data_IF_279200137627
#
_entry.id   IF_279200137627
#
_cell.length_a   1.000
_cell.length_b   1.000
_cell.length_c   1.000
_cell.angle_alpha   90.00
_cell.angle_beta   90.00
_cell.angle_gamma   90.00
#
_symmetry.space_group_name_H-M   'P 1'
#
loop_
_entity.id
_entity.type
_entity.pdbx_description
1 polymer ?
#
# COMPACT_ATOMS: atom_id res chain seq x y z
N UNK A 1 -24.55 10.55 -11.05
CA UNK A 1 -24.19 9.30 -11.21
C UNK A 1 -25.57 9.36 -11.96
N UNK A 2 -25.36 8.46 -13.05
CA UNK A 2 -26.08 8.07 -13.76
C UNK A 2 -26.77 6.56 -13.14
N UNK A 3 -28.03 6.29 -12.65
CA UNK A 3 -28.56 5.29 -12.13
C UNK A 3 -30.29 5.23 -12.95
N UNK A 4 -30.28 4.23 -13.15
CA UNK A 4 -32.12 3.67 -12.65
C UNK A 4 -32.32 2.68 -12.30
N UNK A 5 -34.23 2.70 -12.32
CA UNK A 5 -34.72 1.87 -11.54
C UNK A 5 -35.76 1.56 -12.44
N UNK A 6 -36.40 0.27 -12.83
CA UNK A 6 -37.47 -0.07 -13.57
C UNK A 6 -38.17 -1.21 -13.27
N UNK A 7 -40.03 -1.29 -13.19
CA UNK A 7 -40.38 -2.31 -12.74
C UNK A 7 -40.73 -2.90 -13.57
N UNK A 8 -40.59 -4.46 -13.49
CA UNK A 8 -40.53 -5.82 -14.10
C UNK A 8 -41.22 -6.34 -13.92
N UNK A 9 -41.95 -7.33 -14.71
CA UNK A 9 -43.59 -7.99 -14.28
C UNK A 9 -43.93 -8.12 -12.86
N UNK A 10 -42.59 -9.34 -12.26
CA UNK A 10 -42.52 -9.85 -10.76
C UNK A 10 -41.68 -8.88 -10.05
N UNK A 11 -41.43 -7.51 -10.24
CA UNK A 11 -40.22 -7.06 -8.97
C UNK A 11 -39.67 -5.65 -9.75
N UNK A 12 -38.59 -5.49 -9.57
CA UNK A 12 -37.86 -4.11 -9.75
C UNK A 12 -36.31 -4.66 -9.97
N UNK A 13 -36.01 -4.05 -11.54
CA UNK A 13 -34.40 -3.55 -12.16
C UNK A 13 -33.79 -2.48 -11.57
N UNK A 14 -32.35 -2.41 -11.07
CA UNK A 14 -31.79 -1.19 -10.62
C UNK A 14 -30.52 -1.60 -11.45
N UNK A 15 -29.91 -0.38 -11.98
CA UNK A 15 -28.67 -0.29 -11.76
C UNK A 15 -28.19 1.29 -11.56
N UNK A 16 -26.84 0.73 -10.96
CA UNK A 16 -25.88 2.11 -10.11
C UNK A 16 -24.53 1.59 -10.61
N UNK A 17 -24.07 2.84 -10.76
CA UNK A 17 -22.42 3.12 -11.39
C UNK A 17 -21.83 3.14 -10.13
N UNK A 18 -20.62 3.16 -9.54
CA UNK A 18 -19.80 3.69 -8.87
C UNK A 18 -18.11 3.69 -9.09
N UNK A 19 -17.33 4.94 -9.17
CA UNK A 19 -16.12 5.24 -9.37
C UNK A 19 -15.63 4.57 -8.62
N UNK A 20 -14.10 3.63 -9.04
CA UNK A 20 -13.03 3.49 -8.18
C UNK A 20 -11.86 4.43 -8.96
N UNK A 21 -11.43 5.41 -8.45
CA UNK A 21 -10.23 6.29 -8.90
C UNK A 21 -9.14 6.33 -7.03
N UNK A 22 -8.56 6.42 -7.83
CA UNK A 22 -7.02 6.47 -6.77
C UNK A 22 -5.78 6.69 -7.60
N UNK A 23 -4.32 6.94 -7.35
CA UNK A 23 -3.65 7.98 -7.87
C UNK A 23 -2.45 7.67 -6.58
N UNK A 24 -1.34 7.57 -7.25
CA UNK A 24 0.30 6.91 -7.17
C UNK A 24 1.09 8.35 -6.99
N UNK A 25 2.32 8.80 -6.11
CA UNK A 25 2.98 9.69 -6.18
C UNK A 25 4.16 9.39 -5.86
N UNK A 26 5.04 9.49 -6.61
CA UNK A 26 6.62 8.97 -6.28
C UNK A 26 6.77 10.40 -5.61
N UNK A 27 7.84 9.67 -4.09
CA UNK A 27 8.73 11.01 -3.34
C UNK A 27 9.47 10.83 -3.05
N UNK A 28 10.55 11.56 -2.75
CA UNK A 28 11.51 11.35 -1.94
C UNK A 28 11.54 12.01 -1.02
N UNK A 29 11.40 11.06 0.56
CA UNK A 29 11.67 11.66 1.88
C UNK A 29 10.15 11.71 1.82
N UNK A 30 9.12 11.43 2.00
CA UNK A 30 7.40 11.51 2.11
C UNK A 30 7.30 12.76 3.52
N UNK A 31 7.81 11.85 4.50
CA UNK A 31 8.41 13.05 5.56
C UNK A 31 9.06 13.68 5.82
N UNK A 32 10.08 14.11 4.97
CA UNK A 32 10.67 15.67 4.68
C UNK A 32 9.60 16.90 5.13
N UNK A 33 9.77 18.06 5.48
CA UNK A 33 9.01 18.91 5.86
C UNK A 33 8.67 19.87 4.57
N UNK A 34 9.71 19.91 3.60
CA UNK A 34 10.00 20.92 2.49
C UNK A 34 8.97 19.82 1.17
N UNK A 35 8.39 19.00 1.48
CA UNK A 35 7.24 18.22 0.78
C UNK A 35 6.08 18.08 1.50
N UNK A 36 4.96 18.78 0.56
CA UNK A 36 3.67 18.82 1.02
C UNK A 36 2.50 18.56 1.38
N UNK A 37 2.91 17.14 -0.10
CA UNK A 37 1.98 16.43 -0.94
C UNK A 37 0.94 15.66 -0.08
N UNK A 38 1.97 15.13 1.06
CA UNK A 38 0.87 14.35 2.15
C UNK A 38 -0.01 15.26 3.11
N UNK A 39 1.06 16.36 3.75
CA UNK A 39 0.06 17.34 4.51
C UNK A 39 -1.05 17.74 3.95
N UNK A 40 -0.88 18.39 2.90
CA UNK A 40 -2.26 18.71 1.76
C UNK A 40 -3.43 17.66 1.88
N UNK A 41 -3.27 16.77 1.83
CA UNK A 41 -4.30 15.48 2.30
C UNK A 41 -4.86 15.89 3.61
N UNK A 42 -3.91 16.10 4.02
CA UNK A 42 -4.82 16.51 6.03
C UNK A 42 -5.03 17.99 6.25
N UNK A 43 -4.90 18.76 5.59
CA UNK A 43 -4.88 19.94 5.89
C UNK A 43 -6.83 20.44 6.58
N UNK A 44 -7.33 19.64 5.18
CA UNK A 44 -8.82 20.44 5.58
C UNK A 44 -9.33 19.28 6.67
N UNK A 45 -8.99 18.53 7.56
CA UNK A 45 -9.18 17.94 8.10
C UNK A 45 -8.46 18.34 9.85
N UNK A 46 -7.24 18.86 9.41
CA UNK A 46 -6.75 19.56 10.78
C UNK A 46 -6.17 18.53 11.89
N UNK A 47 -6.12 17.22 11.62
CA UNK A 47 -5.14 16.17 12.61
C UNK A 47 -4.89 14.72 11.43
N UNK A 48 -4.59 14.23 12.16
CA UNK A 48 -3.73 12.57 11.48
C UNK A 48 -4.47 11.52 12.31
N UNK A 49 -4.98 10.10 12.04
CA UNK A 49 -4.75 8.81 12.35
C UNK A 49 -3.62 8.42 11.65
N UNK A 50 -2.73 7.76 12.28
CA UNK A 50 -1.63 6.85 11.68
C UNK A 50 -1.75 5.55 12.60
N UNK A 51 -1.82 4.88 11.27
CA UNK A 51 -1.37 3.22 11.62
C UNK A 51 -0.58 3.04 10.60
N UNK A 52 0.93 1.80 11.73
CA UNK A 52 1.67 1.60 11.13
C UNK A 52 1.95 0.65 12.04
N UNK A 53 3.16 -0.25 12.21
CA UNK A 53 3.81 -1.37 12.99
C UNK A 53 4.59 -0.82 13.65
N UNK A 54 4.82 -1.86 15.12
CA UNK A 54 6.18 -1.57 16.17
C UNK A 54 7.38 -0.97 15.43
N UNK A 55 7.91 -1.96 14.64
CA UNK A 55 9.15 -0.79 13.98
C UNK A 55 9.47 0.11 13.54
N UNK A 56 8.13 0.34 12.26
CA UNK A 56 8.02 1.41 11.85
C UNK A 56 7.56 2.80 12.83
N UNK A 57 7.46 2.99 13.68
CA UNK A 57 6.96 3.19 15.35
C UNK A 57 8.38 3.64 15.86
N UNK A 58 8.80 2.84 16.33
CA UNK A 58 10.77 3.11 16.69
C UNK A 58 11.06 3.75 15.53
N UNK A 59 11.42 3.57 13.95
CA UNK A 59 12.51 4.20 13.64
C UNK A 59 11.88 5.31 12.86
N UNK A 60 10.61 5.51 12.79
CA UNK A 60 10.09 7.00 11.92
C UNK A 60 9.23 7.40 12.55
N UNK A 61 8.70 7.32 13.70
CA UNK A 61 7.41 7.80 14.57
C UNK A 61 7.97 8.83 14.82
N UNK A 62 9.14 9.46 15.27
CA UNK A 62 9.66 11.03 15.30
C UNK A 62 9.52 11.92 14.12
N UNK A 63 10.18 11.34 13.06
CA UNK A 63 10.46 11.97 11.78
C UNK A 63 8.45 12.36 11.53
N UNK A 64 8.05 11.42 11.47
CA UNK A 64 6.09 11.58 11.13
C UNK A 64 5.83 12.59 12.31
N UNK A 65 5.94 12.21 13.71
CA UNK A 65 5.56 13.99 14.21
C UNK A 65 6.56 14.65 14.02
N UNK A 66 7.25 15.07 13.35
CA UNK A 66 7.81 16.31 13.14
C UNK A 66 7.73 16.98 11.57
N UNK A 67 7.04 16.30 11.29
CA UNK A 67 6.82 16.50 9.86
C UNK A 67 5.34 17.09 9.95
N UNK A 68 4.18 16.54 10.51
CA UNK A 68 3.03 16.93 10.87
C UNK A 68 2.91 17.91 11.86
N UNK A 69 3.60 18.19 12.61
CA UNK A 69 3.87 19.64 13.69
C UNK A 69 5.03 20.75 12.82
N UNK A 70 5.51 20.48 12.05
CA UNK A 70 5.80 21.24 11.43
C UNK A 70 4.69 21.87 10.11
N UNK A 71 3.87 21.07 9.62
CA UNK A 71 2.69 21.61 9.23
C UNK A 71 1.13 21.80 9.82
N UNK A 72 1.11 21.72 11.09
CA UNK A 72 0.17 22.15 12.11
C UNK A 72 -0.44 21.42 12.19
N UNK A 73 -0.49 20.08 12.07
CA UNK A 73 -1.32 18.96 12.02
C UNK A 73 -0.95 18.06 13.15
N UNK A 74 -2.19 17.71 14.31
CA UNK A 74 -1.75 16.67 15.22
C UNK A 74 -1.84 15.04 14.58
N UNK A 75 -0.50 14.83 15.06
CA UNK A 75 -0.58 13.02 14.52
C UNK A 75 -0.99 12.39 16.27
N UNK A 76 -1.88 11.25 15.62
CA UNK A 76 -2.42 9.95 16.93
C UNK A 76 -1.32 8.64 16.18
N UNK A 77 -0.99 7.93 16.85
CA UNK A 77 -0.35 6.83 16.63
C UNK A 77 -1.19 5.54 16.85
N UNK A 78 -1.30 4.29 15.88
CA UNK A 78 -1.62 3.37 16.22
C UNK A 78 -0.56 2.39 16.13
N UNK A 79 0.30 1.66 16.63
CA UNK A 79 0.64 0.59 16.42
C UNK A 79 0.53 -0.84 16.40
N UNK A 80 0.91 -1.66 15.52
CA UNK A 80 0.42 -3.09 15.42
C UNK A 80 1.45 -3.57 15.75
N UNK A 81 1.35 -4.90 16.12
CA UNK A 81 2.24 -6.06 16.08
C UNK A 81 2.94 -6.31 14.80
N UNK A 82 4.00 -6.43 15.04
CA UNK A 82 5.13 -7.07 13.52
C UNK A 82 4.82 -8.64 13.46
N UNK A 83 4.76 -8.27 11.91
CA UNK A 83 4.81 -10.07 11.00
C UNK A 83 3.60 -10.62 11.08
N UNK A 84 3.56 -12.07 10.44
CA UNK A 84 2.25 -12.21 9.41
C UNK A 84 1.15 -12.77 10.40
N UNK A 85 1.61 -13.34 12.10
CA UNK A 85 0.59 -13.95 12.98
C UNK A 85 0.36 -12.85 13.41
N UNK A 86 0.26 -11.69 12.93
CA UNK A 86 -0.70 -10.04 13.46
C UNK A 86 -1.24 -10.10 12.45
N UNK A 87 -0.96 -10.34 11.02
CA UNK A 87 -2.44 -10.24 9.87
C UNK A 87 -3.82 -11.09 10.37
N UNK A 88 -4.74 -10.56 11.33
CA UNK A 88 -5.67 -11.07 11.65
C UNK A 88 -6.67 -10.31 12.57
N UNK A 89 -8.04 -10.42 12.24
CA UNK A 89 -9.44 -10.20 12.90
C UNK A 89 -9.11 -9.57 13.93
N UNK A 90 -8.32 -9.95 15.14
CA UNK A 90 -7.77 -8.66 16.00
C UNK A 90 -7.41 -7.64 15.72
N UNK A 91 -6.47 -7.69 15.29
CA UNK A 91 -5.72 -6.96 15.01
C UNK A 91 -6.03 -5.81 14.03
N UNK A 92 -7.42 -6.14 13.33
CA UNK A 92 -8.25 -5.49 12.18
C UNK A 92 -9.22 -4.81 13.36
N UNK A 93 -9.84 -5.25 14.42
CA UNK A 93 -10.52 -4.91 15.73
C UNK A 93 -9.56 -3.52 16.28
N UNK A 94 -8.63 -3.97 16.94
CA UNK A 94 -7.93 -2.66 17.60
C UNK A 94 -7.68 -1.33 16.44
N UNK A 95 -7.52 -1.82 15.26
CA UNK A 95 -7.47 -0.30 14.60
C UNK A 95 -8.56 0.01 14.29
N UNK A 96 -10.18 -0.71 14.41
CA UNK A 96 -11.32 -0.20 14.51
C UNK A 96 -11.73 0.65 15.48
N UNK A 97 -10.69 0.16 16.87
CA UNK A 97 -11.10 0.79 18.32
C UNK A 97 -10.26 2.37 18.08
N UNK A 98 -9.47 2.17 17.13
CA UNK A 98 -8.41 3.43 17.58
C UNK A 98 -9.25 4.09 15.99
N UNK A 99 -9.66 3.99 15.01
CA UNK A 99 -10.57 4.66 14.32
C UNK A 99 -12.11 5.28 15.15
N UNK A 100 -12.36 4.45 16.05
CA UNK A 100 -13.51 5.09 17.20
C UNK A 100 -13.34 5.72 18.18
N UNK A 101 -12.13 5.69 18.48
CA UNK A 101 -11.36 6.70 19.50
C UNK A 101 -11.46 7.94 19.40
N UNK A 102 -10.57 7.80 18.02
CA UNK A 102 -10.18 9.25 17.20
C UNK A 102 -11.50 9.74 17.27
N UNK A 103 -12.19 9.49 16.55
CA UNK A 103 -13.75 10.12 15.92
C UNK A 103 -13.30 10.60 14.61
N UNK A 104 -13.36 9.27 14.00
CA UNK A 104 -13.17 8.79 12.62
C UNK A 104 -14.15 9.72 12.03
N UNK A 105 -13.92 10.61 11.00
CA UNK A 105 -15.20 11.11 10.06
C UNK A 105 -15.16 10.22 9.04
N UNK A 106 -16.46 10.43 8.28
CA UNK A 106 -16.59 9.07 7.52
C UNK A 106 -16.22 9.41 6.32
N UNK A 107 -15.31 10.53 5.84
CA UNK A 107 -14.26 10.87 4.81
C UNK A 107 -12.98 11.43 4.74
N UNK A 108 -12.61 11.19 6.39
CA UNK A 108 -11.71 11.81 6.62
C UNK A 108 -10.50 10.28 6.61
N UNK A 109 -9.42 10.63 5.78
CA UNK A 109 -8.20 9.20 5.98
C UNK A 109 -7.67 9.10 6.87
N UNK A 110 -7.62 7.66 6.87
CA UNK A 110 -6.55 7.25 8.01
C UNK A 110 -5.33 7.26 7.18
N UNK A 111 -4.13 7.29 7.61
CA UNK A 111 -2.55 7.09 7.01
C UNK A 111 -2.39 6.09 7.74
N UNK A 112 -1.90 5.15 6.64
CA UNK A 112 -1.14 3.69 6.81
C UNK A 112 0.24 3.91 6.31
N UNK A 113 1.13 3.57 7.50
CA UNK A 113 2.20 3.27 6.98
C UNK A 113 3.13 2.24 7.46
N UNK A 114 3.68 0.84 6.50
CA UNK A 114 4.31 0.15 6.78
C UNK A 114 3.98 -0.71 5.02
N UNK A 115 4.50 -1.79 5.59
CA UNK A 115 4.87 -3.01 4.29
C UNK A 115 3.40 -3.67 4.25
N UNK A 116 2.96 -4.82 2.98
CA UNK A 116 1.90 -5.39 2.81
C UNK A 116 1.20 -5.80 4.01
N UNK A 117 1.88 -6.27 5.02
CA UNK A 117 1.30 -6.44 6.06
C UNK A 117 -0.07 -5.46 6.46
N UNK A 118 0.95 -4.39 6.95
CA UNK A 118 0.07 -3.30 7.50
C UNK A 118 -1.19 -2.95 6.84
N UNK A 119 -0.31 -2.85 5.17
CA UNK A 119 -1.34 -2.05 4.42
C UNK A 119 -3.08 -3.18 4.41
N UNK A 120 -2.86 -4.37 4.29
CA UNK A 120 -3.74 -5.00 4.01
C UNK A 120 -4.86 -5.43 5.35
N UNK A 121 -4.10 -5.14 6.75
CA UNK A 121 -4.82 -5.12 7.67
C UNK A 121 -5.38 -3.68 8.07
N UNK A 122 -4.91 -2.73 7.79
CA UNK A 122 -5.24 -0.86 7.95
C UNK A 122 -6.64 -1.25 7.17
N UNK A 123 -6.31 -1.53 5.73
CA UNK A 123 -6.84 -1.99 4.19
C UNK A 123 -8.40 -2.03 4.74
N UNK A 124 -8.40 -3.46 4.85
CA UNK A 124 -9.81 -3.78 5.21
C UNK A 124 -10.57 -3.46 6.86
N UNK A 125 -9.57 -2.76 7.65
CA UNK A 125 -10.29 -1.95 8.39
C UNK A 125 -11.11 -1.02 7.97
N UNK A 126 -10.36 -0.24 7.35
CA UNK A 126 -10.57 1.05 6.53
C UNK A 126 -11.96 0.74 5.57
N UNK A 127 -12.09 -0.31 5.25
CA UNK A 127 -13.23 -0.83 4.23
C UNK A 127 -14.41 -1.01 4.93
N UNK A 128 -14.01 -1.77 5.83
CA UNK A 128 -15.24 -2.46 6.74
C UNK A 128 -15.88 -0.90 7.40
N UNK A 129 -15.15 -0.39 8.50
CA UNK A 129 -15.42 0.56 9.10
C UNK A 129 -15.98 1.49 8.32
N UNK A 130 -17.78 1.94 9.02
CA UNK A 130 -18.58 2.78 8.67
C UNK A 130 -19.05 2.34 7.20
N UNK A 131 -18.37 1.02 6.39
CA UNK A 131 -18.74 0.07 4.89
C UNK A 131 -18.21 0.96 3.82
N UNK A 132 -16.87 1.60 4.17
CA UNK A 132 -16.27 2.82 3.26
C UNK A 132 -15.64 3.33 3.97
N UNK A 133 -14.60 3.48 4.61
CA UNK A 133 -13.68 4.70 5.19
C UNK A 133 -12.42 5.01 4.25
N UNK A 134 -11.90 5.97 3.62
CA UNK A 134 -11.03 6.66 3.29
C UNK A 134 -9.70 6.64 3.86
N UNK A 135 -8.49 6.30 3.06
CA UNK A 135 -7.06 5.69 3.52
C UNK A 135 -6.24 6.19 2.90
N UNK A 136 -5.19 6.26 3.17
CA UNK A 136 -3.60 6.54 2.13
C UNK A 136 -2.44 6.00 2.81
N UNK A 137 -2.11 5.47 1.39
CA UNK A 137 -0.97 4.39 1.80
C UNK A 137 0.60 4.77 1.63
N UNK A 138 1.45 4.77 2.55
CA UNK A 138 3.24 5.09 2.50
C UNK A 138 3.51 3.65 2.95
N UNK A 139 3.79 2.44 1.89
CA UNK A 139 4.61 1.53 1.82
C UNK A 139 6.14 1.31 2.03
N UNK A 140 6.75 0.74 3.05
CA UNK A 140 7.43 1.34 3.33
C UNK A 140 8.64 -0.08 3.36
N UNK A 141 7.55 -1.38 2.83
CA UNK A 141 8.58 -2.75 1.90
C UNK A 141 9.19 -2.49 0.60
N UNK A 142 9.82 -2.78 0.20
CA UNK A 142 10.08 -3.54 -1.32
C UNK A 142 8.46 -4.39 -1.60
N UNK A 143 7.89 -4.95 -1.07
CA UNK A 143 6.61 -5.43 -1.28
C UNK A 143 5.71 -5.12 -1.21
N UNK A 144 5.49 -3.97 -0.37
CA UNK A 144 4.51 -2.77 -0.43
C UNK A 144 4.61 -1.73 -1.87
N UNK A 145 5.90 -1.20 -1.84
CA UNK A 145 6.30 -0.64 -3.16
C UNK A 145 5.60 -0.91 -4.50
N UNK A 146 6.28 -2.11 -4.55
CA UNK A 146 6.13 -2.65 -5.96
C UNK A 146 4.98 -3.80 -6.19
N UNK A 147 4.36 -4.20 -4.96
CA UNK A 147 3.04 -5.15 -4.96
C UNK A 147 1.55 -5.19 -4.52
N UNK A 148 1.97 -5.05 -3.07
CA UNK A 148 0.73 -5.32 -2.01
C UNK A 148 -0.10 -3.55 -1.60
N UNK A 149 0.85 -2.57 -2.18
CA UNK A 149 0.34 -1.06 -1.81
C UNK A 149 -0.15 -0.83 -3.63
N UNK A 150 0.38 -1.37 -4.33
CA UNK A 150 -0.14 -1.11 -5.75
C UNK A 150 -1.38 -1.96 -6.04
N UNK A 151 -1.94 -2.77 -5.55
CA UNK A 151 -3.23 -3.55 -6.00
C UNK A 151 -4.28 -3.07 -4.66
N UNK A 152 -5.64 -3.22 -5.12
CA UNK A 152 -6.50 -2.72 -3.64
C UNK A 152 -7.02 -3.67 -2.84
N UNK A 153 -6.72 -4.73 -3.32
CA UNK A 153 -6.76 -6.31 -2.34
C UNK A 153 -6.53 -5.59 -0.92
N UNK A 154 -6.99 -6.14 0.13
CA UNK A 154 -6.66 -5.81 1.06
C UNK A 154 -7.26 -7.40 2.53
N UNK A 155 -6.28 -7.50 3.06
CA UNK A 155 -6.75 -9.29 3.98
C UNK A 155 -6.28 -9.42 5.45
N UNK A 156 -7.09 -10.31 6.07
CA UNK A 156 -6.68 -10.71 7.26
C UNK A 156 -6.45 -12.56 6.96
N UNK A 157 -5.31 -12.93 7.16
CA UNK A 157 -5.67 -14.28 7.64
C UNK A 157 -6.85 -14.97 8.32
N UNK A 158 -7.62 -16.60 8.21
CA UNK A 158 -8.56 -16.67 8.91
C UNK A 158 -8.24 -18.29 8.96
N UNK A 159 -8.17 -18.33 10.87
CA UNK A 159 -7.41 -19.95 10.72
C UNK A 159 -5.92 -20.21 10.08
N UNK A 160 -5.98 -21.33 9.37
CA UNK A 160 -4.71 -21.63 8.57
C UNK A 160 -4.48 -20.73 7.10
N UNK A 161 -5.40 -20.12 6.83
CA UNK A 161 -5.91 -20.07 5.31
C UNK A 161 -5.70 -17.98 5.16
N UNK A 162 -4.69 -18.13 4.34
CA UNK A 162 -4.07 -16.83 4.30
C UNK A 162 -4.92 -16.27 3.28
N UNK A 163 -5.27 -14.91 3.48
CA UNK A 163 -6.04 -13.82 3.06
C UNK A 163 -7.12 -14.33 3.09
N UNK A 164 -7.85 -14.97 3.80
CA UNK A 164 -9.20 -15.60 3.16
C UNK A 164 -10.32 -14.50 3.89
N UNK A 165 -10.31 -13.33 4.41
CA UNK A 165 -10.90 -12.38 4.62
C UNK A 165 -10.79 -11.12 4.09
N UNK A 166 -11.14 -10.52 2.99
CA UNK A 166 -10.57 -8.95 3.17
C UNK A 166 -12.11 -8.02 2.06
N UNK A 167 -11.32 -7.48 1.56
CA UNK A 167 -12.15 -6.46 0.70
C UNK A 167 -11.18 -5.85 -0.93
N UNK A 168 -11.95 -5.63 -1.96
CA UNK A 168 -11.40 -4.98 -2.92
C UNK A 168 -11.81 -3.59 -2.38
N UNK A 169 -10.67 -2.54 -1.64
CA UNK A 169 -10.76 -1.20 -1.12
C UNK A 169 -9.42 -0.37 -1.09
N UNK A 170 -9.90 0.57 -2.66
CA UNK A 170 -8.90 1.14 -3.30
C UNK A 170 -8.44 2.16 -2.04
N UNK A 171 -7.21 2.95 -1.43
CA UNK A 171 -6.63 4.35 -1.11
C UNK A 171 -7.17 5.42 -1.99
N UNK A 172 -6.79 6.58 -1.53
CA UNK A 172 -7.25 8.17 -2.28
C UNK A 172 -5.91 8.35 -2.59
N UNK A 173 -4.79 7.70 -2.21
CA UNK A 173 -3.41 7.55 -2.45
C UNK A 173 -2.52 7.28 -2.01
N UNK A 174 -1.44 6.20 -2.58
CA UNK A 174 -0.23 5.96 -2.13
C UNK A 174 1.02 7.01 -2.81
N UNK A 175 1.56 6.79 -1.58
CA UNK A 175 2.81 7.64 -1.79
C UNK A 175 3.81 6.36 -2.12
N UNK A 176 4.62 6.51 -2.88
CA UNK A 176 6.30 5.82 -3.23
C UNK A 176 6.84 6.02 -2.52
N UNK A 177 7.68 6.11 -1.76
CA UNK A 177 9.06 6.58 -1.31
C UNK A 177 10.23 5.83 -1.09
N UNK A 178 11.06 4.93 -2.05
CA UNK A 178 12.14 4.02 -1.90
C UNK A 178 12.85 4.36 -1.17
N UNK A 179 13.18 5.86 -0.63
CA UNK A 179 14.50 5.66 0.46
C UNK A 179 13.67 5.12 1.93
N UNK A 180 12.66 4.55 2.30
CA UNK A 180 12.66 3.56 3.29
C UNK A 180 13.37 2.12 2.82
N UNK A 181 13.58 1.74 1.78
CA UNK A 181 14.08 0.60 1.65
C UNK A 181 16.01 0.86 2.45
N UNK A 182 16.69 1.67 2.40
CA UNK A 182 17.73 2.33 2.85
C UNK A 182 17.51 1.63 4.60
N UNK A 183 16.36 1.49 5.17
CA UNK A 183 16.30 0.64 7.13
C UNK A 183 16.39 -0.56 6.80
N UNK A 184 15.34 -0.79 5.41
CA UNK A 184 14.96 -2.51 5.15
C UNK A 184 15.99 -3.60 5.62
N UNK A 185 15.70 -4.55 6.50
CA UNK A 185 16.20 -5.42 6.47
C UNK A 185 16.48 -6.49 5.32
N UNK A 186 17.43 -6.99 4.83
CA UNK A 186 18.07 -7.49 3.86
C UNK A 186 17.15 -8.67 3.10
N UNK A 187 16.51 -9.74 3.74
CA UNK A 187 15.55 -10.49 4.14
C UNK A 187 14.61 -9.90 3.48
N UNK A 188 14.36 -8.75 3.93
CA UNK A 188 12.81 -8.23 3.30
C UNK A 188 13.07 -7.80 1.66
N UNK A 189 14.28 -7.43 1.25
CA UNK A 189 14.59 -6.84 0.39
C UNK A 189 14.34 -8.16 -0.38
N UNK A 190 15.06 -9.11 0.02
CA UNK A 190 15.00 -10.22 -0.67
C UNK A 190 13.23 -11.03 -1.28
N UNK A 191 12.62 -10.95 -0.01
CA UNK A 191 11.26 -10.84 0.23
C UNK A 191 10.76 -10.70 -0.95
N UNK A 192 10.79 -8.93 -1.43
CA UNK A 192 10.45 -8.19 -2.16
C UNK A 192 10.78 -8.33 -3.54
N UNK A 193 12.04 -8.47 -3.97
CA UNK A 193 12.59 -9.18 -5.05
C UNK A 193 12.06 -10.41 -5.38
N UNK A 194 11.39 -11.53 -4.76
CA UNK A 194 10.82 -12.44 -5.65
C UNK A 194 9.40 -11.93 -6.28
N UNK A 195 8.67 -11.30 -5.80
CA UNK A 195 7.34 -9.83 -6.29
C UNK A 195 7.96 -9.34 -7.66
N UNK A 196 9.31 -9.14 -7.74
CA UNK A 196 9.69 -8.56 -8.96
C UNK A 196 10.27 -9.42 -10.18
N UNK A 197 10.66 -10.42 -9.60
CA UNK A 197 11.02 -11.88 -10.62
C UNK A 197 9.25 -12.42 -11.10
N UNK A 198 8.46 -12.26 -10.24
CA UNK A 198 7.08 -12.56 -10.61
C UNK A 198 6.80 -11.96 -12.07
N UNK A 199 6.46 -10.55 -11.53
CA UNK A 199 5.64 -9.65 -12.70
C UNK A 199 7.10 -9.75 -13.95
N UNK A 200 8.05 -9.66 -13.55
CA UNK A 200 9.21 -9.38 -14.88
C UNK A 200 9.38 -10.46 -15.70
N UNK A 201 9.06 -11.84 -15.04
CA UNK A 201 9.36 -13.23 -15.69
C UNK A 201 8.37 -13.61 -16.60
N UNK A 202 6.71 -13.01 -16.33
CA UNK A 202 5.82 -13.33 -16.99
C UNK A 202 5.56 -11.97 -18.07
N UNK A 203 6.08 -10.83 -18.13
CA UNK A 203 5.00 -9.51 -18.41
C UNK A 203 6.29 -8.35 -19.00
N UNK A 204 7.31 -8.51 -18.25
CA UNK A 204 8.43 -7.48 -18.85
C UNK A 204 10.10 -8.37 -18.73
N UNK A 205 10.31 -8.66 -19.84
CA UNK A 205 11.61 -9.21 -20.38
C UNK A 205 12.68 -8.49 -20.03
N UNK A 206 12.74 -6.96 -20.22
CA UNK A 206 13.62 -5.94 -20.03
C UNK A 206 14.26 -5.92 -19.04
N UNK A 207 12.60 -5.70 -17.76
CA UNK A 207 13.00 -5.43 -16.71
C UNK A 207 13.78 -6.87 -15.83
N UNK A 208 13.48 -7.96 -16.52
CA UNK A 208 13.66 -9.47 -15.91
C UNK A 208 15.47 -9.70 -16.38
N UNK A 209 15.78 -9.24 -17.34
CA UNK A 209 17.08 -9.24 -17.50
C UNK A 209 18.02 -8.01 -16.84
N UNK A 210 17.51 -7.14 -16.50
CA UNK A 210 18.64 -6.47 -15.88
C UNK A 210 18.16 -6.20 -14.24
N UNK A 211 17.34 -7.41 -14.01
CA UNK A 211 17.00 -8.27 -12.52
C UNK A 211 18.34 -9.12 -12.43
N UNK A 212 18.66 -9.69 -13.23
CA UNK A 212 19.44 -10.75 -13.73
C UNK A 212 21.05 -10.64 -13.72
N UNK A 213 21.12 -8.92 -14.21
CA UNK A 213 22.62 -8.40 -14.61
C UNK A 213 22.91 -7.87 -12.91
N UNK A 214 21.86 -7.05 -12.53
CA UNK A 214 22.28 -6.55 -11.03
C UNK A 214 22.08 -6.63 -9.73
N UNK A 215 21.53 -8.59 -9.72
CA UNK A 215 20.95 -9.23 -8.92
C UNK A 215 21.31 -8.72 -7.69
N UNK A 216 22.48 -9.42 -6.99
CA UNK A 216 23.42 -9.12 -5.99
C UNK A 216 23.82 -7.45 -5.46
N UNK A 217 23.80 -6.87 -6.17
CA UNK A 217 24.34 -5.36 -6.16
C UNK A 217 23.01 -4.90 -6.00
N UNK A 218 21.66 -5.15 -6.72
CA UNK A 218 20.44 -4.27 -6.21
C UNK A 218 19.92 -4.80 -4.62
N UNK A 219 20.39 -6.69 -4.34
CA UNK A 219 19.46 -6.69 -2.70
C UNK A 219 21.04 -6.35 -1.67
N UNK A 220 21.96 -6.44 -2.04
CA UNK A 220 22.76 -5.90 -0.71
C UNK A 220 23.04 -4.86 -0.47
N UNK A 221 23.15 -3.46 -1.66
CA UNK A 221 22.45 -1.45 -1.65
C UNK A 221 21.33 -1.50 -1.26
N UNK A 222 20.14 -2.53 -1.20
CA UNK A 222 18.68 -2.20 -0.85
C UNK A 222 18.21 -1.36 -2.20
N UNK A 223 18.24 -2.24 -3.24
CA UNK A 223 18.17 -1.28 -4.63
C UNK A 223 18.78 0.37 -4.53
N UNK A 224 20.16 -0.09 -4.37
CA UNK A 224 20.62 1.40 -5.04
C UNK A 224 20.41 2.67 -3.50
N UNK A 225 20.15 2.25 -2.14
CA UNK A 225 19.32 3.13 -1.03
C UNK A 225 20.17 3.27 0.15
N UNK A 226 21.43 2.74 0.10
CA UNK A 226 22.70 2.40 0.45
C UNK A 226 23.63 3.85 0.15
N UNK A 227 24.17 4.53 1.49
CA UNK A 227 24.68 5.56 1.42
C UNK A 227 26.28 5.23 0.29
N UNK A 228 26.64 5.81 -0.85
CA UNK A 228 27.72 5.54 -1.68
C UNK A 228 27.24 4.44 -2.77
N UNK A 229 25.75 4.20 -2.87
CA UNK A 229 25.62 3.38 -3.89
C UNK A 229 25.66 3.98 -5.09
N UNK A 230 26.21 3.38 -6.34
CA UNK A 230 26.41 3.75 -7.87
C UNK A 230 25.38 4.19 -8.20
N UNK A 231 25.46 5.73 -8.84
CA UNK A 231 24.46 6.11 -9.38
C UNK A 231 23.67 5.58 -10.76
N UNK A 232 24.30 4.77 -11.30
CA UNK A 232 23.96 4.07 -12.14
C UNK A 232 22.87 2.63 -11.70
N UNK A 233 23.02 2.01 -10.87
CA UNK A 233 22.32 0.80 -10.13
C UNK A 233 21.27 1.95 -9.65
N UNK A 234 21.62 2.84 -9.03
CA UNK A 234 19.87 3.91 -8.59
C UNK A 234 19.03 4.01 -9.90
N UNK A 235 19.54 4.52 -10.88
CA UNK A 235 18.70 4.37 -12.28
C UNK A 235 18.21 3.02 -12.63
N UNK A 236 19.12 2.04 -12.52
CA UNK A 236 18.74 1.05 -13.17
C UNK A 236 17.03 0.42 -11.96
N UNK A 237 17.48 0.60 -10.79
CA UNK A 237 16.57 0.49 -9.93
C UNK A 237 15.16 0.88 -9.95
N UNK A 238 15.49 2.53 -10.54
CA UNK A 238 14.88 3.00 -10.42
C UNK A 238 13.24 2.64 -11.45
N UNK A 239 14.21 2.51 -12.51
CA UNK A 239 13.29 1.70 -13.79
C UNK A 239 12.86 0.42 -13.63
N UNK A 240 13.77 -0.75 -13.21
CA UNK A 240 12.82 -2.04 -12.60
C UNK A 240 11.47 -1.72 -11.80
N UNK A 241 11.79 -0.61 -10.67
CA UNK A 241 10.54 -0.52 -9.94
C UNK A 241 9.19 0.04 -10.62
N UNK A 242 9.45 1.44 -11.62
CA UNK A 242 8.46 1.96 -12.19
C UNK A 242 7.62 1.07 -13.10
N UNK A 243 8.57 0.22 -13.95
CA UNK A 243 8.54 -0.59 -15.27
C UNK A 243 7.35 -1.81 -14.00
N UNK A 244 7.80 -2.62 -13.18
CA UNK A 244 7.35 -3.54 -12.70
C UNK A 244 5.57 -3.38 -11.94
N UNK A 245 5.39 -1.94 -11.03
CA UNK A 245 4.43 -1.12 -10.90
C UNK A 245 3.15 -0.63 -12.04
N UNK A 246 4.22 -0.33 -13.06
CA UNK A 246 3.32 0.06 -14.25
C UNK A 246 2.66 -1.24 -14.67
N UNK A 247 2.99 -2.42 -15.22
CA UNK A 247 2.97 -3.77 -15.73
C UNK A 247 2.04 -4.09 -15.19
N UNK A 248 2.09 -4.09 -13.22
CA UNK A 248 0.51 -4.92 -12.19
C UNK A 248 -0.35 -3.47 -12.88
N UNK A 249 -0.25 -2.45 -12.58
CA UNK A 249 -1.65 -1.75 -12.80
C UNK A 249 -1.89 -2.23 -14.48
N UNK A 250 -1.02 -2.34 -15.49
CA UNK A 250 -1.65 -2.65 -16.66
C UNK A 250 -2.75 -4.11 -16.87
N UNK A 251 -2.03 -4.74 -16.10
CA UNK A 251 -2.86 -5.99 -15.94
C UNK A 251 -4.03 -6.58 -14.86
N UNK A 252 -4.48 -5.42 -13.84
CA UNK A 252 -5.02 -5.56 -13.33
C UNK A 252 -6.25 -4.26 -12.92
N UNK A 253 -5.57 -2.89 -13.70
CA UNK A 253 -6.79 -2.27 -13.62
C UNK A 253 -8.00 -2.63 -14.84
N UNK A 254 -7.70 -3.21 -15.83
CA UNK A 254 -9.25 -4.07 -16.37
C UNK A 254 -10.00 -4.77 -15.31
N UNK A 255 -9.38 -5.41 -14.05
CA UNK A 255 -10.02 -6.48 -13.41
C UNK A 255 -9.84 -6.76 -11.87
N UNK A 256 -9.91 -5.03 -11.79
CA UNK A 256 -9.95 -5.03 -10.14
C UNK A 256 -10.41 -5.19 -8.84
N UNK A 257 -11.78 -6.42 -9.30
CA UNK A 257 -12.51 -7.37 -8.71
C UNK A 257 -12.17 -8.92 -8.85
N UNK A 258 -11.42 -9.18 -9.67
CA UNK A 258 -10.45 -10.39 -10.16
C UNK A 258 -11.82 -11.30 -10.88
N UNK A 259 -13.22 -10.94 -11.97
CA UNK A 259 -13.94 -11.16 -12.18
C UNK A 259 -13.40 -12.43 -13.58
N UNK A 260 -12.61 -11.83 -14.01
CA UNK A 260 -11.64 -12.93 -15.07
C UNK A 260 -10.97 -13.37 -13.85
N UNK A 261 -10.65 -14.92 -13.94
CA UNK A 261 -9.74 -15.79 -13.40
C UNK A 261 -8.16 -15.82 -13.61
N UNK A 262 -7.94 -15.96 -15.36
CA UNK A 262 -6.94 -16.11 -15.87
C UNK A 262 -6.24 -14.94 -15.40
N UNK A 263 -5.01 -14.93 -14.38
CA UNK A 263 -4.66 -13.85 -13.78
C UNK A 263 -2.96 -14.08 -13.92
N UNK A 264 -2.18 -13.08 -15.08
CA UNK A 264 -0.70 -13.33 -15.30
C UNK A 264 0.08 -13.58 -13.52
N UNK A 265 -0.23 -12.13 -12.66
CA UNK A 265 0.46 -11.84 -11.85
C UNK A 265 0.30 -13.02 -10.69
N UNK A 266 -0.86 -14.06 -11.19
CA UNK A 266 -1.22 -15.04 -9.96
C UNK A 266 0.16 -16.44 -10.27
N UNK A 267 1.03 -16.07 -11.19
CA UNK A 267 2.52 -16.74 -11.30
C UNK A 267 2.42 -16.64 -9.77
N UNK A 268 3.38 -17.98 -9.34
CA UNK A 268 3.72 -18.37 -8.22
C UNK A 268 2.93 -18.07 -7.13
N UNK A 269 1.48 -18.55 -6.98
CA UNK A 269 0.47 -18.16 -5.72
C UNK A 269 -0.46 -19.49 -6.28
N UNK A 270 -0.20 -20.57 -6.67
CA UNK A 270 -1.31 -21.63 -6.85
C UNK A 270 -1.67 -22.15 -5.61
#
# INVERSE_FOLDING_TARGET
MSASVSKTENGFSVRGYEEIKYDFAFVEGVFNTANTQLADCYQKWGRVLTVLDENMKSLYGDQISKYFDHHGLPVTFHAMPVGEKAKTMESLLGICDAMTKFGTIRKEPVLVVGGGLVTDVAGFACASYRRNTNFIRVPTTLIGLIDASVSIKVAVNYGNYKNRLGAYHAPIWTFLDFTFLKTLPIAQVRNGFAEIIKITSCADLKSFDLLDKHCEQLIETRFGRLEGSDPELVKVSDTICYDAIHEMLRLETPNLHEIMLDRVIAYGHT
#
